data_IF_259308011354
#
_entry.id   IF_259308011354
#
_cell.length_a   1.000
_cell.length_b   1.000
_cell.length_c   1.000
_cell.angle_alpha   90.00
_cell.angle_beta   90.00
_cell.angle_gamma   90.00
#
_symmetry.space_group_name_H-M   'P 1'
#
loop_
_entity.id
_entity.type
_entity.pdbx_description
1 polymer ?
#
# COMPACT_ATOMS: atom_id res chain seq x y z
N UNK A 1 10.14 11.76 7.93
CA UNK A 1 10.51 10.81 7.33
C UNK A 1 9.36 10.29 6.65
N UNK A 2 9.38 10.35 5.37
CA UNK A 2 8.41 9.51 4.21
C UNK A 2 8.43 8.19 4.88
N UNK A 3 7.10 7.60 5.22
CA UNK A 3 7.09 6.40 5.42
C UNK A 3 7.00 5.05 4.51
N UNK A 4 7.69 4.36 4.48
CA UNK A 4 7.67 3.54 3.00
C UNK A 4 6.66 2.26 3.43
N UNK A 5 5.93 1.54 2.36
CA UNK A 5 5.18 0.82 2.54
C UNK A 5 5.56 -0.61 1.45
N UNK A 6 5.20 -1.35 1.30
CA UNK A 6 5.05 -2.66 0.68
C UNK A 6 4.29 -2.82 -0.09
N UNK A 7 3.91 -3.11 -1.16
CA UNK A 7 2.42 -3.57 -1.80
C UNK A 7 2.26 -4.73 -1.22
N UNK A 8 1.21 -5.12 -1.13
CA UNK A 8 0.73 -6.60 -0.70
C UNK A 8 0.39 -7.51 -1.75
N UNK A 9 0.57 -7.08 -2.95
CA UNK A 9 0.13 -7.93 -3.85
C UNK A 9 1.73 -8.53 -5.04
N UNK A 10 2.35 -7.28 -5.08
CA UNK A 10 3.54 -8.05 -5.88
C UNK A 10 5.35 -7.62 -4.93
N UNK A 11 4.89 -7.29 -4.18
CA UNK A 11 5.83 -7.37 -2.34
C UNK A 11 6.99 -6.45 -3.05
N UNK A 12 6.28 -5.69 -4.34
CA UNK A 12 7.65 -4.20 -4.35
C UNK A 12 7.34 -2.50 -3.59
N UNK A 13 8.66 -2.20 -3.15
CA UNK A 13 8.14 -1.38 -2.26
C UNK A 13 7.43 -0.21 -3.32
N UNK A 14 6.87 0.38 -2.67
CA UNK A 14 5.61 2.15 -2.87
C UNK A 14 6.50 3.35 -2.42
N UNK A 15 6.80 3.82 -4.18
CA UNK A 15 7.20 4.97 -3.58
C UNK A 15 6.77 6.67 -2.61
N UNK A 16 7.27 6.93 -1.70
CA UNK A 16 6.36 7.46 -0.72
C UNK A 16 5.83 8.37 -0.94
N UNK A 17 4.50 8.67 -1.02
CA UNK A 17 3.39 9.78 -1.03
C UNK A 17 2.76 9.17 -2.21
N UNK A 18 2.89 7.83 -3.16
CA UNK A 18 1.82 6.96 -3.69
C UNK A 18 1.28 6.40 -3.62
N UNK A 19 0.40 5.32 -4.40
CA UNK A 19 0.01 4.05 -4.35
C UNK A 19 -1.80 4.12 -3.58
N UNK A 20 -2.25 3.17 -2.98
CA UNK A 20 -3.35 3.42 -2.32
C UNK A 20 -3.51 2.40 -1.41
N UNK A 21 -4.47 2.86 0.02
CA UNK A 21 -4.94 2.16 0.56
C UNK A 21 -6.42 1.43 0.61
N UNK A 22 -5.78 0.45 0.71
CA UNK A 22 -7.12 -0.07 0.83
C UNK A 22 -7.94 -0.98 1.99
N UNK A 23 -8.84 -0.69 2.62
CA UNK A 23 -9.65 -0.77 3.65
C UNK A 23 -10.88 -1.71 3.90
N UNK A 24 -10.26 -2.80 3.87
CA UNK A 24 -11.73 -4.22 4.13
C UNK A 24 -12.30 -3.95 4.89
N UNK A 25 -13.67 -4.13 4.98
CA UNK A 25 -14.86 -3.95 5.90
C UNK A 25 -14.45 -5.00 7.06
N UNK A 26 -13.87 -6.05 7.38
CA UNK A 26 -13.30 -6.46 8.32
C UNK A 26 -12.02 -5.77 8.66
N UNK A 27 -11.66 -4.72 8.67
CA UNK A 27 -10.50 -4.18 8.83
C UNK A 27 -9.13 -4.25 8.72
N UNK A 28 -8.96 -5.30 8.02
CA UNK A 28 -7.98 -5.26 7.37
C UNK A 28 -7.03 -4.17 6.05
N UNK A 29 -6.04 -4.27 6.05
CA UNK A 29 -5.56 -2.76 5.26
C UNK A 29 -4.60 -3.28 4.24
N UNK A 30 -4.57 -3.44 2.96
CA UNK A 30 -3.86 -3.26 1.51
C UNK A 30 -3.45 -2.21 0.82
N UNK A 31 -1.75 -2.01 0.77
CA UNK A 31 -1.26 -1.51 -0.07
C UNK A 31 -1.02 -1.70 -1.31
N UNK A 32 -1.76 -0.84 -2.51
CA UNK A 32 -1.27 -1.44 -3.66
C UNK A 32 -0.28 -0.13 -4.01
N UNK A 33 0.74 -0.42 -4.62
CA UNK A 33 1.44 0.45 -6.00
C UNK A 33 0.80 1.28 -7.00
N UNK A 34 0.08 0.50 -7.86
CA UNK A 34 -0.46 0.78 -8.91
C UNK A 34 -2.06 0.28 -9.03
N UNK A 35 -2.58 0.51 -9.73
CA UNK A 35 -4.50 0.17 -10.26
C UNK A 35 -4.45 -0.48 -10.72
#
# INVERSE_FOLDING_TARGET
>A
MPERRICSFTHEEIEPGTGMMFVKRDGSVFWFKDS
#
